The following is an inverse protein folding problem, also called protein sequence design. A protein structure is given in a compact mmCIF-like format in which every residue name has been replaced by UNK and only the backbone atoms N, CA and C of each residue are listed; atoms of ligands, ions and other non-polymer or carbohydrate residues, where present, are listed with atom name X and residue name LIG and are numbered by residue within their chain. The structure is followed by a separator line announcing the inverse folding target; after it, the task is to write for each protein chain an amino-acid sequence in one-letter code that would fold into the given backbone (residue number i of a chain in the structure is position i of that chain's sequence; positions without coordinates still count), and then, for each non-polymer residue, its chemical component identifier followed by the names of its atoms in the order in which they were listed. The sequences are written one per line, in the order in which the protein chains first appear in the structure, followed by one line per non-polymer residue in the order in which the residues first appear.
data_IF_324501098029
#
_entry.id   IF_324501098029
#
_cell.length_a   1.000
_cell.length_b   1.000
_cell.length_c   1.000
_cell.angle_alpha   90.00
_cell.angle_beta   90.00
_cell.angle_gamma   90.00
#
_symmetry.space_group_name_H-M   'P 1'
#
loop_
_entity.id
_entity.type
_entity.pdbx_description
1 polymer ?
#
# COMPACT_ATOMS: atom_id res chain seq x y z
N UNK A 1 -9.98 -29.23 -22.34
CA UNK A 1 -8.58 -28.81 -21.55
C UNK A 1 -7.86 -28.14 -22.60
N UNK A 2 -8.65 -26.69 -22.91
CA UNK A 2 -7.57 -25.72 -23.22
C UNK A 2 -7.84 -24.91 -23.09
N UNK A 3 -7.96 -24.12 -21.97
CA UNK A 3 -8.65 -23.02 -21.87
C UNK A 3 -7.39 -21.99 -20.79
N UNK A 4 -6.39 -22.95 -20.37
CA UNK A 4 -5.59 -22.55 -19.51
C UNK A 4 -4.33 -22.15 -20.01
N UNK A 5 -4.14 -22.29 -21.41
CA UNK A 5 -2.72 -22.09 -22.05
C UNK A 5 -3.12 -20.37 -22.95
N UNK A 6 -3.99 -20.02 -23.04
CA UNK A 6 -4.43 -18.65 -23.69
C UNK A 6 -3.89 -17.76 -22.77
N UNK A 7 -4.57 -18.02 -21.37
CA UNK A 7 -4.12 -16.76 -20.60
C UNK A 7 -2.59 -16.00 -20.27
N UNK A 8 -1.67 -17.82 -20.19
CA UNK A 8 -0.11 -16.91 -19.40
C UNK A 8 0.52 -16.62 -20.80
N UNK A 9 -0.19 -16.38 -22.04
CA UNK A 9 0.41 -15.65 -23.43
C UNK A 9 0.20 -14.40 -23.48
N UNK A 10 -1.26 -14.07 -22.93
CA UNK A 10 -1.35 -12.52 -23.08
C UNK A 10 -0.62 -12.02 -21.66
N UNK A 11 -0.45 -12.81 -20.45
CA UNK A 11 0.59 -11.84 -19.33
C UNK A 11 2.13 -11.50 -19.97
N UNK A 12 2.20 -12.58 -20.44
CA UNK A 12 4.08 -12.38 -21.44
C UNK A 12 3.89 -10.91 -22.83
N UNK A 13 2.95 -11.00 -23.50
CA UNK A 13 2.58 -9.82 -24.34
C UNK A 13 2.42 -8.39 -23.19
N UNK A 14 2.05 -8.99 -22.44
CA UNK A 14 1.86 -7.04 -21.61
C UNK A 14 3.05 -7.33 -21.38
N UNK A 15 4.03 -7.91 -20.75
CA UNK A 15 5.52 -7.59 -20.04
C UNK A 15 6.22 -7.27 -21.17
N UNK A 16 6.30 -7.58 -22.65
CA UNK A 16 6.91 -7.24 -23.59
C UNK A 16 6.61 -5.73 -24.35
N UNK A 17 5.62 -5.37 -24.39
CA UNK A 17 4.85 -4.12 -24.38
C UNK A 17 5.15 -2.80 -23.80
N UNK A 18 5.83 -3.38 -21.61
CA UNK A 18 5.77 -1.83 -21.26
C UNK A 18 7.24 -1.56 -21.77
N UNK A 19 8.03 -2.77 -22.27
CA UNK A 19 9.85 -2.23 -22.54
C UNK A 19 9.51 -1.52 -23.57
N UNK A 20 8.55 -1.17 -24.41
CA UNK A 20 8.85 -0.35 -25.88
C UNK A 20 8.19 0.77 -25.49
N UNK A 21 8.12 1.63 -24.46
CA UNK A 21 8.06 2.83 -24.04
C UNK A 21 9.13 2.73 -23.66
N UNK A 22 10.47 2.91 -23.78
CA UNK A 22 11.97 3.54 -23.75
C UNK A 22 12.08 4.36 -24.60
N UNK A 23 11.60 5.69 -24.05
CA UNK A 23 11.85 7.40 -24.27
C UNK A 23 13.60 6.83 -24.89
N UNK A 24 13.97 7.15 -26.01
CA UNK A 24 15.63 7.02 -25.99
C UNK A 24 15.98 8.06 -25.25
N UNK A 25 17.05 7.08 -24.39
CA UNK A 25 18.08 8.47 -23.61
C UNK A 25 19.80 8.02 -23.77
N UNK A 26 19.86 9.10 -24.02
CA UNK A 26 21.36 9.42 -24.59
C UNK A 26 22.27 9.79 -23.08
N UNK A 27 23.50 9.06 -23.19
CA UNK A 27 24.74 9.44 -22.26
C UNK A 27 25.33 10.42 -22.80
N UNK A 28 25.05 12.05 -21.65
CA UNK A 28 26.20 12.79 -22.27
C UNK A 28 27.32 12.92 -21.12
N UNK A 29 28.93 12.99 -21.68
CA UNK A 29 29.93 13.30 -20.80
C UNK A 29 29.88 14.87 -20.18
N UNK A 30 29.39 15.40 -19.14
CA UNK A 30 29.41 16.60 -18.65
C UNK A 30 30.26 17.00 -17.40
N UNK A 31 31.08 18.29 -16.99
CA UNK A 31 31.54 18.43 -16.03
C UNK A 31 30.42 19.05 -15.06
N UNK A 32 31.12 19.26 -13.98
CA UNK A 32 29.97 18.71 -12.99
C UNK A 32 30.66 19.29 -11.36
N UNK A 33 30.04 19.79 -10.48
CA UNK A 33 30.72 20.07 -9.17
C UNK A 33 29.56 19.50 -8.38
N UNK A 34 30.17 18.80 -7.62
CA UNK A 34 29.09 18.28 -6.27
C UNK A 34 28.98 19.29 -5.51
N UNK A 35 28.08 19.52 -5.55
CA UNK A 35 27.32 20.03 -3.88
C UNK A 35 27.20 19.55 -2.45
N UNK A 36 26.78 18.33 -2.77
CA UNK A 36 26.98 17.71 -1.63
C UNK A 36 26.83 16.15 -1.95
N UNK A 37 26.98 15.51 -1.03
CA UNK A 37 26.99 13.78 -1.41
C UNK A 37 26.67 13.27 0.38
N UNK A 38 25.79 13.19 0.88
CA UNK A 38 25.60 12.83 2.01
C UNK A 38 24.14 12.41 2.66
N UNK A 39 24.31 10.73 2.21
CA UNK A 39 23.11 9.83 2.40
C UNK A 39 22.75 9.91 3.87
N UNK A 40 23.56 10.13 4.55
CA UNK A 40 23.16 10.36 6.22
C UNK A 40 22.33 11.62 6.71
N UNK A 41 22.38 12.36 5.66
CA UNK A 41 21.62 13.57 6.05
C UNK A 41 20.46 13.89 5.28
N UNK A 42 19.18 12.97 6.18
CA UNK A 42 18.13 12.78 5.62
C UNK A 42 17.19 13.55 6.83
N UNK A 43 15.79 14.38 6.21
CA UNK A 43 15.34 14.73 7.39
C UNK A 43 14.35 13.66 8.20
N UNK A 44 13.71 13.85 9.18
CA UNK A 44 13.86 12.74 10.61
C UNK A 44 12.70 12.59 10.44
N UNK A 45 11.64 13.55 10.59
CA UNK A 45 10.30 13.59 10.00
C UNK A 45 9.51 13.46 9.11
N UNK A 46 8.98 12.41 8.34
CA UNK A 46 7.93 12.86 7.39
C UNK A 46 6.57 12.50 7.45
N UNK A 47 5.41 13.38 7.41
CA UNK A 47 4.44 13.22 6.81
C UNK A 47 3.85 13.66 5.74
N UNK A 48 2.83 12.62 5.57
CA UNK A 48 2.45 12.50 4.21
C UNK A 48 1.35 12.60 4.05
N UNK A 49 0.37 13.27 3.45
CA UNK A 49 -1.15 12.36 2.83
C UNK A 49 -1.44 11.92 1.79
N UNK A 50 -2.07 10.47 1.57
CA UNK A 50 -2.44 9.95 0.47
C UNK A 50 -3.95 9.71 0.31
N UNK A 51 -3.62 11.27 -0.83
CA UNK A 51 -5.10 11.67 -1.82
C UNK A 51 -5.38 10.40 -1.93
N UNK A 52 -4.92 8.89 -2.86
CA UNK A 52 -5.21 8.13 -3.58
C UNK A 52 -4.65 6.94 -3.01
N UNK A 53 -5.50 5.80 -2.58
CA UNK A 53 -4.74 4.70 -2.23
C UNK A 53 -5.96 3.74 -3.15
N UNK A 54 -5.61 2.39 -3.50
CA UNK A 54 -6.28 1.05 -4.32
C UNK A 54 -6.35 0.58 -3.89
N UNK A 55 -7.47 -0.57 -3.23
CA UNK A 55 -7.04 -2.22 -2.80
C UNK A 55 -7.50 -2.99 -3.01
N UNK A 56 -7.24 -3.99 -3.72
CA UNK A 56 -7.71 -5.20 -3.82
C UNK A 56 -7.58 -6.00 -3.00
N UNK A 57 -8.56 -6.41 -2.36
CA UNK A 57 -8.31 -7.44 -1.19
C UNK A 57 -10.01 -8.33 -1.94
N UNK A 58 -9.38 -9.50 -1.72
CA UNK A 58 -10.42 -10.76 -1.80
C UNK A 58 -11.73 -10.71 -0.91
N UNK A 59 -11.61 -9.71 0.23
CA UNK A 59 -12.58 -9.49 1.02
C UNK A 59 -13.51 -8.27 1.04
N UNK A 60 -12.80 -7.40 0.60
CA UNK A 60 -13.65 -6.25 -0.38
C UNK A 60 -12.27 -5.28 -1.37
N UNK A 61 -12.91 -5.15 -2.36
CA UNK A 61 -12.37 -3.95 -3.25
C UNK A 61 -12.48 -3.06 -2.94
N UNK A 62 -11.46 -1.56 -2.86
CA UNK A 62 -11.88 -0.42 -2.43
C UNK A 62 -10.59 0.36 -2.63
N UNK A 63 -11.05 1.82 -2.92
CA UNK A 63 -10.28 2.87 -3.25
C UNK A 63 -10.69 4.23 -2.24
N UNK A 64 -9.56 4.91 -1.60
CA UNK A 64 -9.76 5.66 -0.71
C UNK A 64 -9.04 6.89 -0.10
N UNK A 65 -8.69 7.42 0.94
CA UNK A 65 -7.62 8.33 0.90
C UNK A 65 -6.88 7.79 2.82
N UNK A 66 -5.45 8.22 3.21
CA UNK A 66 -4.89 7.93 4.27
C UNK A 66 -3.59 8.88 4.28
N UNK A 67 -3.27 8.81 5.50
CA UNK A 67 -2.01 9.66 6.07
C UNK A 67 -1.10 8.85 6.84
N UNK A 68 0.27 9.24 6.53
CA UNK A 68 1.47 8.37 6.93
C UNK A 68 2.12 9.49 7.96
N UNK A 69 2.88 9.30 8.80
CA UNK A 69 3.94 9.61 9.24
C UNK A 69 5.46 8.46 9.82
N UNK A 70 6.48 9.17 9.75
CA UNK A 70 7.30 8.19 9.66
C UNK A 70 8.25 9.60 10.28
N UNK A 71 9.03 8.33 11.29
CA UNK A 71 10.21 9.19 12.18
C UNK A 71 11.78 8.05 12.20
N UNK A 72 12.22 8.93 11.57
CA UNK A 72 14.05 7.98 11.49
C UNK A 72 14.77 8.26 12.84
N UNK A 73 14.77 7.76 13.47
CA UNK A 73 16.05 7.74 15.07
C UNK A 73 17.58 7.57 14.27
N UNK A 74 18.03 8.41 13.90
CA UNK A 74 19.59 8.70 13.26
C UNK A 74 19.62 7.39 12.64
N UNK A 75 20.94 6.52 13.37
CA UNK A 75 21.30 5.47 12.33
C UNK A 75 20.05 3.70 13.10
N UNK A 76 19.94 3.99 14.29
CA UNK A 76 19.34 2.90 14.78
C UNK A 76 17.89 2.14 14.81
N UNK A 77 17.08 3.30 14.02
CA UNK A 77 15.60 2.85 14.07
C UNK A 77 14.90 3.65 13.40
N UNK A 78 13.56 3.41 12.78
CA UNK A 78 12.73 3.96 12.35
C UNK A 78 11.55 3.82 12.66
N UNK A 79 10.25 4.55 13.23
CA UNK A 79 9.02 4.51 13.55
C UNK A 79 8.08 4.79 11.96
N UNK A 80 6.87 4.10 12.50
CA UNK A 80 5.76 4.42 11.24
C UNK A 80 4.41 4.27 11.77
N UNK A 81 3.70 4.97 11.53
CA UNK A 81 2.26 5.00 11.76
C UNK A 81 1.24 5.09 9.91
N UNK A 82 0.38 4.68 10.15
CA UNK A 82 -0.38 4.39 8.42
C UNK A 82 -1.61 4.78 9.43
N UNK A 83 -2.73 5.50 8.41
CA UNK A 83 -4.34 5.03 8.41
C UNK A 83 -4.38 4.91 7.08
N UNK A 84 -5.58 4.11 6.71
CA UNK A 84 -6.11 4.49 5.45
C UNK A 84 -7.98 4.03 6.09
N UNK A 85 -8.58 4.55 5.24
CA UNK A 85 -10.29 4.47 5.06
C UNK A 85 -10.65 4.69 3.96
N UNK A 86 -11.65 3.88 2.91
CA UNK A 86 -12.30 4.14 2.06
C UNK A 86 -13.33 5.47 1.96
N UNK A 87 -13.41 6.16 0.47
CA UNK A 87 -13.94 7.29 0.44
C UNK A 87 -15.88 7.38 0.59
N UNK A 88 -16.13 6.80 -0.05
CA UNK A 88 -17.46 6.68 0.32
C UNK A 88 -18.06 5.23 -0.22
N UNK A 89 -18.96 5.04 -0.11
CA UNK A 89 -19.85 3.19 0.17
C UNK A 89 -20.08 3.27 -1.81
N UNK A 90 -20.49 4.53 -2.44
CA UNK A 90 -20.69 4.39 -3.87
C UNK A 90 -19.18 4.23 -4.97
N UNK A 91 -19.35 3.36 -5.10
CA UNK A 91 -17.72 2.78 -6.19
C UNK A 91 -16.70 2.84 -5.76
N UNK A 92 -16.31 2.80 -4.22
CA UNK A 92 -14.92 3.02 -3.74
C UNK A 92 -14.68 1.84 -2.68
N UNK A 93 -16.27 1.39 -2.24
CA UNK A 93 -16.18 0.46 -1.34
C UNK A 93 -16.93 -0.51 -1.40
N UNK A 94 -17.05 -1.71 -2.33
CA UNK A 94 -17.49 -2.82 -3.21
C UNK A 94 -18.49 -3.45 -1.87
N UNK A 95 -17.75 -4.22 -1.66
CA UNK A 95 -18.60 -4.98 -0.69
C UNK A 95 -19.66 -3.88 0.65
N UNK A 96 -19.43 -2.94 0.86
CA UNK A 96 -20.47 -1.98 1.54
C UNK A 96 -21.50 -1.89 1.18
N UNK A 97 -21.32 -0.88 -0.44
CA UNK A 97 -22.16 -0.98 -1.61
C UNK A 97 -23.03 -2.14 -1.95
N UNK A 98 -22.69 -3.48 -1.99
CA UNK A 98 -23.09 -4.07 -2.08
C UNK A 98 -24.09 -4.69 -1.00
N UNK A 99 -23.42 -4.70 0.44
CA UNK A 99 -24.34 -5.00 1.12
C UNK A 99 -25.67 -3.95 1.19
N UNK A 100 -25.40 -2.60 0.93
CA UNK A 100 -26.30 -1.67 1.37
C UNK A 100 -27.42 -1.80 0.33
N UNK A 101 -27.33 -2.09 -0.52
CA UNK A 101 -28.44 -2.44 -2.40
C UNK A 101 -28.99 -3.61 -1.76
N UNK A 102 -28.16 -4.37 -1.52
CA UNK A 102 -28.66 -6.09 -1.78
C UNK A 102 -28.85 -6.82 -0.80
N UNK A 103 -28.23 -6.42 1.12
CA UNK A 103 -28.39 -6.73 1.52
C UNK A 103 -29.92 -7.17 2.31
N UNK A 104 -29.94 -8.73 2.74
CA UNK A 104 -31.00 -8.78 3.18
C UNK A 104 -31.41 -9.15 4.97
N UNK A 105 -30.56 -8.47 5.46
CA UNK A 105 -30.23 -8.88 6.90
C UNK A 105 -29.53 -7.43 7.71
N UNK A 106 -29.74 -7.73 8.72
CA UNK A 106 -29.84 -6.58 9.35
C UNK A 106 -28.83 -5.74 9.58
N UNK A 107 -27.79 -6.80 9.87
CA UNK A 107 -26.14 -5.98 10.17
C UNK A 107 -26.21 -4.76 9.28
N UNK A 108 -25.31 -3.69 9.87
CA UNK A 108 -25.08 -2.42 9.61
C UNK A 108 -23.64 -2.68 8.90
N UNK A 109 -23.43 -2.56 7.45
CA UNK A 109 -22.24 -2.60 6.90
C UNK A 109 -21.06 -1.64 7.20
N UNK A 110 -19.84 -2.00 7.81
CA UNK A 110 -19.11 -1.10 8.13
C UNK A 110 -18.18 -0.19 7.30
N UNK A 111 -17.56 0.21 7.34
CA UNK A 111 -16.57 1.20 6.13
C UNK A 111 -15.22 0.78 6.11
N UNK A 112 -14.38 0.41 5.42
CA UNK A 112 -13.51 -0.20 5.67
C UNK A 112 -12.56 0.82 6.52
N UNK A 113 -11.53 0.97 7.49
CA UNK A 113 -10.60 1.19 8.12
C UNK A 113 -9.50 0.54 8.72
N UNK A 114 -8.16 0.81 7.89
CA UNK A 114 -7.03 0.51 8.13
C UNK A 114 -6.32 1.11 9.58
N UNK A 115 -5.50 0.81 10.13
CA UNK A 115 -4.45 1.25 10.91
C UNK A 115 -3.13 0.53 11.18
N UNK A 116 -1.88 0.87 10.98
CA UNK A 116 -0.54 0.35 11.25
C UNK A 116 0.15 0.94 11.72
N UNK A 117 0.77 0.86 12.95
CA UNK A 117 1.62 1.41 13.48
C UNK A 117 2.81 0.09 13.85
N UNK A 118 4.19 0.42 13.63
CA UNK A 118 5.48 -0.38 13.79
C UNK A 118 6.75 0.34 13.65
N UNK A 119 7.62 -0.60 13.78
CA UNK A 119 8.98 0.23 13.32
C UNK A 119 10.01 -0.79 13.05
N UNK A 120 11.06 -0.38 12.34
CA UNK A 120 11.87 -0.91 11.77
C UNK A 120 13.25 -0.29 12.80
N UNK A 121 13.84 -1.87 13.43
CA UNK A 121 15.18 -1.58 13.98
C UNK A 121 16.60 -1.63 12.74
N UNK A 122 17.41 -0.79 12.82
CA UNK A 122 18.56 -1.38 11.71
C UNK A 122 19.43 -1.90 12.37
N UNK A 123 20.03 -3.22 11.76
CA UNK A 123 20.40 -4.09 11.91
C UNK A 123 22.10 -3.81 11.30
N UNK A 124 22.16 -3.49 9.98
CA UNK A 124 23.04 -2.99 9.38
C UNK A 124 23.23 -1.37 8.56
N UNK A 125 23.97 -0.80 9.29
CA UNK A 125 23.22 0.54 7.92
C UNK A 125 25.47 0.76 7.45
N UNK A 126 25.29 1.20 6.61
CA UNK A 126 26.50 1.16 5.80
C UNK A 126 26.57 2.17 4.26
N UNK A 127 27.76 2.78 3.90
CA UNK A 127 27.56 3.38 2.87
C UNK A 127 28.45 2.47 1.64
N UNK A 128 28.13 2.86 0.61
CA UNK A 128 28.99 1.75 -0.63
C UNK A 128 28.88 2.83 -1.85
N UNK A 129 29.96 3.26 -2.42
CA UNK A 129 29.78 4.04 -3.70
C UNK A 129 29.35 3.30 -5.29
N UNK A 130 28.11 4.20 -5.27
CA UNK A 130 27.51 3.90 -6.26
C UNK A 130 27.43 4.66 -7.61
N UNK A 131 26.53 4.82 -9.01
CA UNK A 131 26.47 5.94 -9.70
C UNK A 131 25.22 6.07 -9.81
N UNK A 132 25.03 7.27 -9.69
CA UNK A 132 24.08 8.11 -9.83
C UNK A 132 23.29 8.58 -11.55
N UNK A 133 22.25 8.16 -11.64
CA UNK A 133 21.75 8.55 -13.20
C UNK A 133 20.98 9.47 -12.68
N UNK A 134 21.42 10.80 -13.34
CA UNK A 134 21.02 12.08 -13.17
C UNK A 134 20.36 12.52 -14.43
N UNK A 135 19.33 13.19 -14.87
CA UNK A 135 18.77 13.48 -15.82
C UNK A 135 18.88 14.83 -16.24
N UNK A 136 19.25 15.56 -17.45
CA UNK A 136 19.54 16.63 -17.60
C UNK A 136 18.55 17.42 -18.15
N UNK A 137 18.52 18.56 -17.75
CA UNK A 137 17.68 19.53 -18.09
C UNK A 137 18.57 20.97 -18.73
N UNK A 138 17.98 21.06 -20.03
CA UNK A 138 18.44 22.63 -20.29
C UNK A 138 18.08 23.56 -20.14
N UNK A 139 18.44 25.05 -19.35
CA UNK A 139 18.43 25.76 -19.09
C UNK A 139 17.32 27.09 -19.95
N UNK A 140 17.41 26.42 -21.07
CA UNK A 140 16.69 27.29 -22.58
C UNK A 140 16.43 26.45 -23.29
N UNK A 141 15.27 25.98 -23.36
CA UNK A 141 14.51 25.04 -24.66
C UNK A 141 14.56 25.99 -26.39
N UNK A 142 14.90 25.85 -27.22
CA UNK A 142 14.38 26.59 -27.88
C UNK A 142 13.07 26.34 -28.42
N UNK A 143 12.16 27.79 -28.57
CA UNK A 143 10.94 27.51 -29.62
C UNK A 143 10.20 26.61 -30.51
N UNK A 144 11.20 26.02 -31.24
CA UNK A 144 11.06 24.62 -32.12
C UNK A 144 11.19 23.30 -31.34
N UNK A 145 11.92 22.89 -30.53
CA UNK A 145 11.82 21.14 -30.44
C UNK A 145 10.97 20.90 -29.60
N UNK A 146 9.95 21.29 -29.50
CA UNK A 146 8.67 20.46 -28.30
C UNK A 146 8.69 18.86 -28.51
N UNK A 147 8.84 18.48 -30.02
CA UNK A 147 8.73 17.22 -30.39
C UNK A 147 9.59 15.77 -30.67
N UNK A 148 10.86 16.35 -29.79
CA UNK A 148 12.01 15.26 -29.95
C UNK A 148 13.36 15.45 -29.15
N UNK A 149 13.26 15.90 -27.85
CA UNK A 149 14.03 15.60 -26.87
C UNK A 149 14.33 14.16 -26.10
N UNK A 150 15.35 14.02 -26.69
CA UNK A 150 15.54 12.51 -26.40
C UNK A 150 16.27 12.66 -25.19
N UNK A 151 15.58 12.45 -23.71
CA UNK A 151 16.14 12.94 -22.59
C UNK A 151 17.59 11.95 -21.93
N UNK A 152 18.58 13.19 -21.61
CA UNK A 152 19.98 13.23 -21.83
C UNK A 152 20.17 12.89 -19.84
N UNK A 153 21.32 12.29 -19.77
CA UNK A 153 21.77 11.77 -18.11
C UNK A 153 23.26 11.86 -18.48
N UNK A 154 23.47 12.46 -16.81
CA UNK A 154 25.12 11.89 -17.05
C UNK A 154 25.17 10.80 -15.70
N UNK A 155 26.32 10.45 -15.34
CA UNK A 155 26.43 9.56 -14.23
C UNK A 155 27.21 10.02 -13.51
N UNK A 156 27.00 9.99 -12.09
CA UNK A 156 27.60 11.14 -11.54
C UNK A 156 28.12 10.20 -10.53
N UNK A 157 29.17 9.73 -9.53
CA UNK A 157 29.52 8.79 -8.45
C UNK A 157 28.73 9.17 -7.07
N UNK A 158 28.31 9.16 -6.84
CA UNK A 158 27.40 9.21 -5.30
C UNK A 158 27.76 7.99 -4.24
N UNK A 159 27.25 8.52 -3.48
CA UNK A 159 27.62 7.55 -2.08
C UNK A 159 25.90 7.33 -2.00
N UNK A 160 25.94 5.45 -1.79
CA UNK A 160 24.46 4.89 -1.57
C UNK A 160 24.50 4.45 -0.14
N UNK A 161 23.37 5.18 0.68
CA UNK A 161 23.65 4.20 2.11
C UNK A 161 22.40 3.03 2.33
N UNK A 162 22.96 1.80 2.53
CA UNK A 162 21.74 0.73 2.84
C UNK A 162 21.90 0.34 3.62
N UNK A 163 20.56 0.01 3.99
CA UNK A 163 19.67 -0.08 5.91
C UNK A 163 19.17 -1.64 5.61
N UNK A 164 19.67 -2.82 6.04
CA UNK A 164 19.25 -3.91 6.44
C UNK A 164 18.57 -3.71 7.74
N UNK A 165 17.13 -3.94 7.63
CA UNK A 165 15.99 -3.62 8.64
C UNK A 165 15.40 -4.76 9.33
N UNK A 166 14.91 -5.02 10.30
CA UNK A 166 14.10 -5.75 10.91
C UNK A 166 12.90 -5.20 11.39
N UNK A 167 11.87 -5.83 10.63
CA UNK A 167 10.54 -5.15 11.24
C UNK A 167 9.74 -5.47 11.83
N UNK A 168 9.14 -5.16 13.13
CA UNK A 168 7.72 -5.42 13.81
C UNK A 168 6.85 -4.13 13.80
N UNK A 169 5.42 -4.79 13.99
CA UNK A 169 4.38 -3.66 14.08
C UNK A 169 3.19 -4.70 14.37
N UNK A 170 2.11 -3.78 14.60
CA UNK A 170 0.81 -4.19 14.51
C UNK A 170 -0.34 -3.85 13.59
N UNK A 171 -1.09 -4.35 12.96
CA UNK A 171 -2.09 -3.86 11.74
C UNK A 171 -3.22 -4.29 12.44
N UNK A 172 -4.44 -3.14 12.86
CA UNK A 172 -5.86 -3.33 12.92
C UNK A 172 -6.66 -3.16 11.53
N UNK A 173 -7.98 -4.02 11.67
CA UNK A 173 -8.58 -2.99 10.12
C UNK A 173 -9.38 -4.09 10.30
N UNK A 174 -10.76 -3.12 9.89
CA UNK A 174 -12.19 -3.79 9.52
C UNK A 174 -12.94 -3.50 8.08
N UNK A 175 -13.90 -4.48 7.87
CA UNK A 175 -14.34 -3.94 6.43
C UNK A 175 -15.60 -4.95 6.78
N UNK A 176 -16.80 -4.56 6.11
CA UNK A 176 -17.38 -5.53 5.00
C UNK A 176 -17.47 -6.23 4.61
N UNK A 177 -17.98 -7.67 4.90
CA UNK A 177 -17.97 -9.00 4.04
C UNK A 177 -18.95 -9.34 3.53
N UNK A 178 -19.06 -10.01 1.87
CA UNK A 178 -19.85 -11.37 2.05
C UNK A 178 -19.73 -12.41 1.88
N UNK A 179 -21.11 -12.89 3.36
CA UNK A 179 -20.97 -13.99 3.84
C UNK A 179 -21.35 -15.63 2.84
N UNK A 180 -22.37 -14.94 1.21
CA UNK A 180 -22.49 -15.84 0.66
C UNK A 180 -21.21 -16.55 -0.47
N UNK A 181 -20.65 -15.73 -0.82
CA UNK A 181 -19.01 -15.69 -1.33
C UNK A 181 -18.27 -16.58 -0.31
N UNK A 182 -18.35 -16.15 0.92
CA UNK A 182 -17.01 -17.11 1.81
C UNK A 182 -17.96 -18.48 2.03
N UNK A 183 -18.79 -19.00 2.15
CA UNK A 183 -19.99 -20.03 2.52
C UNK A 183 -19.84 -21.16 1.23
N UNK A 184 -19.75 -20.54 0.01
CA UNK A 184 -19.30 -21.11 -1.13
C UNK A 184 -18.05 -21.27 -1.31
N UNK A 185 -16.79 -20.78 -1.36
CA UNK A 185 -15.48 -20.72 -1.12
C UNK A 185 -15.22 -21.63 -0.03
N UNK A 186 -15.89 -22.36 1.30
CA UNK A 186 -15.68 -22.91 2.23
C UNK A 186 -16.08 -24.19 1.69
N UNK A 187 -16.64 -24.39 1.28
CA UNK A 187 -17.61 -25.90 1.05
C UNK A 187 -18.83 -26.02 1.96
N UNK A 188 -19.37 -24.35 2.61
CA UNK A 188 -20.45 -24.90 3.26
C UNK A 188 -21.66 -24.16 2.92
N UNK A 189 -23.00 -24.16 3.29
CA UNK A 189 -24.13 -23.49 3.14
C UNK A 189 -24.88 -22.80 4.37
N UNK A 190 -25.99 -21.94 4.16
CA UNK A 190 -26.51 -21.30 5.32
C UNK A 190 -27.62 -22.17 6.35
N UNK A 191 -27.44 -23.70 6.06
CA UNK A 191 -27.80 -24.75 6.95
C UNK A 191 -26.31 -25.00 7.96
N UNK A 192 -25.08 -24.46 8.09
CA UNK A 192 -23.87 -24.20 9.02
C UNK A 192 -24.14 -23.09 9.75
N UNK A 193 -25.35 -22.03 9.44
CA UNK A 193 -25.04 -20.49 10.01
C UNK A 193 -26.43 -20.90 11.11
N UNK A 194 -26.35 -21.21 12.47
CA UNK A 194 -27.11 -21.36 13.55
C UNK A 194 -27.63 -20.49 14.61
N UNK A 195 -28.83 -20.31 14.51
CA UNK A 195 -28.81 -19.42 15.98
C UNK A 195 -29.24 -20.05 17.30
N UNK A 196 -29.43 -19.52 18.45
CA UNK A 196 -29.76 -19.97 19.51
C UNK A 196 -30.15 -21.16 19.76
N UNK A 197 -31.69 -21.12 18.60
CA UNK A 197 -32.43 -22.32 18.83
C UNK A 197 -31.97 -23.25 18.01
N UNK A 198 -31.13 -23.20 17.08
CA UNK A 198 -30.98 -24.33 16.09
C UNK A 198 -31.27 -24.50 14.97
N UNK A 199 -32.26 -23.23 14.61
CA UNK A 199 -32.73 -22.88 13.48
C UNK A 199 -31.55 -22.38 12.36
N UNK A 200 -31.12 -22.86 11.11
CA UNK A 200 -30.52 -22.21 10.07
C UNK A 200 -30.91 -21.53 9.41
N UNK A 201 -30.15 -20.69 9.05
CA UNK A 201 -30.21 -19.23 8.55
C UNK A 201 -30.95 -19.56 7.17
N UNK A 202 -32.29 -19.35 6.57
CA UNK A 202 -32.74 -19.48 5.41
C UNK A 202 -32.19 -19.33 4.08
N UNK A 203 -32.22 -19.98 3.23
CA UNK A 203 -31.75 -19.93 1.91
C UNK A 203 -32.43 -18.69 0.69
N UNK A 204 -33.53 -18.62 1.34
CA UNK A 204 -34.14 -17.44 0.13
C UNK A 204 -35.18 -16.99 1.54
N UNK A 205 -35.82 -15.62 0.70
CA UNK A 205 -36.92 -14.96 1.75
C UNK A 205 -37.63 -14.38 0.91
N UNK A 206 -38.90 -13.85 1.21
CA UNK A 206 -40.31 -13.59 -0.06
C UNK A 206 -40.03 -12.38 0.51
N UNK A 207 -39.84 -11.51 -0.98
CA UNK A 207 -40.25 -10.00 -0.88
C UNK A 207 -40.89 -9.18 -0.65
N UNK A 208 -41.22 -8.06 -0.40
CA UNK A 208 -42.25 -6.94 -0.34
C UNK A 208 -43.51 -7.60 -1.06
N UNK A 209 -43.10 -8.26 -2.95
CA UNK A 209 -43.86 -8.35 -3.48
C UNK A 209 -44.51 -9.67 -3.71
N UNK A 210 -44.22 -10.32 -2.68
CA UNK A 210 -44.95 -11.82 -2.70
C UNK A 210 -43.61 -13.36 -3.34
N UNK A 211 -42.56 -12.11 -4.15
CA UNK A 211 -41.39 -12.93 -5.25
C UNK A 211 -40.86 -13.71 -4.14
N UNK A 212 -39.94 -15.04 -4.58
CA UNK A 212 -39.58 -15.77 -3.68
C UNK A 212 -37.89 -15.53 -4.41
N UNK A 213 -36.84 -14.78 -3.13
CA UNK A 213 -35.54 -14.68 -3.98
C UNK A 213 -34.49 -14.98 -2.75
N UNK A 214 -33.33 -15.01 -3.95
CA UNK A 214 -31.91 -15.66 -2.65
C UNK A 214 -31.38 -15.15 -1.73
N UNK A 215 -31.34 -15.35 -0.37
CA UNK A 215 -30.73 -14.38 0.35
C UNK A 215 -29.60 -14.24 0.05
N UNK A 216 -28.95 -12.69 0.42
CA UNK A 216 -27.76 -12.34 0.49
C UNK A 216 -27.18 -11.27 2.16
N UNK A 217 -26.16 -12.33 2.28
CA UNK A 217 -25.94 -12.14 4.08
C UNK A 217 -24.26 -11.20 3.59
N UNK A 218 -24.32 -10.55 4.53
CA UNK A 218 -23.62 -9.79 4.55
C UNK A 218 -22.78 -9.42 6.14
N UNK A 219 -21.84 -9.26 6.57
CA UNK A 219 -21.22 -9.34 8.00
C UNK A 219 -20.28 -8.12 8.01
N UNK A 220 -19.39 -7.87 9.36
CA UNK A 220 -18.40 -7.31 9.54
C UNK A 220 -17.33 -8.14 9.77
N UNK A 221 -16.10 -7.87 9.13
CA UNK A 221 -14.97 -8.92 9.68
C UNK A 221 -14.06 -8.08 10.36
N UNK A 222 -13.26 -8.32 11.38
CA UNK A 222 -12.52 -7.14 12.32
C UNK A 222 -11.06 -8.06 12.65
N UNK A 223 -9.88 -7.19 12.05
CA UNK A 223 -8.49 -8.61 12.54
C UNK A 223 -7.98 -6.82 13.50
N UNK A 224 -7.26 -7.84 14.16
CA UNK A 224 -5.91 -7.10 14.93
C UNK A 224 -4.42 -8.50 14.10
N UNK A 225 -3.36 -7.72 14.00
CA UNK A 225 -3.22 -8.40 13.24
C UNK A 225 -1.44 -7.69 14.19
N UNK A 226 -0.06 -8.71 14.38
CA UNK A 226 0.75 -8.50 14.55
C UNK A 226 2.20 -8.78 13.56
N UNK A 227 3.09 -8.23 13.21
CA UNK A 227 3.91 -8.68 12.26
C UNK A 227 5.52 -8.35 12.19
N UNK A 228 6.33 -9.34 12.57
CA UNK A 228 7.61 -9.20 12.24
C UNK A 228 8.32 -9.80 10.43
N UNK A 229 8.96 -9.12 10.40
CA UNK A 229 9.32 -8.93 8.95
C UNK A 229 10.96 -8.39 8.76
N UNK A 230 11.68 -8.52 7.41
CA UNK A 230 12.81 -7.90 7.24
C UNK A 230 12.64 -6.78 5.95
N UNK A 231 13.82 -5.78 6.20
CA UNK A 231 13.53 -4.61 5.13
C UNK A 231 14.72 -4.50 4.61
N UNK A 232 15.11 -3.59 3.22
CA UNK A 232 15.99 -3.30 3.15
C UNK A 232 15.80 -1.68 2.56
N UNK A 233 16.56 -0.90 2.95
CA UNK A 233 16.35 0.41 2.40
C UNK A 233 17.62 0.92 1.98
N UNK A 234 17.38 2.34 1.07
CA UNK A 234 18.73 2.46 0.01
C UNK A 234 18.18 4.23 0.16
N UNK A 235 19.25 5.09 0.24
CA UNK A 235 19.02 6.20 0.58
C UNK A 235 20.32 6.70 -0.46
N UNK A 236 20.11 7.65 -1.54
CA UNK A 236 20.84 8.64 -1.60
C UNK A 236 20.07 10.10 -1.17
N UNK A 237 21.26 10.72 -1.84
CA UNK A 237 21.20 12.19 -1.28
C UNK A 237 22.13 13.01 -1.96
N UNK A 238 22.10 13.06 -2.89
CA UNK A 238 23.30 13.88 -3.43
C UNK A 238 22.38 15.04 -4.62
N UNK A 239 23.36 16.35 -4.32
CA UNK A 239 23.16 17.41 -5.76
C UNK A 239 24.40 18.16 -6.51
N UNK A 240 24.14 17.67 -7.29
CA UNK A 240 25.35 18.25 -8.38
C UNK A 240 24.74 19.61 -9.45
N UNK A 241 25.71 20.48 -9.65
CA UNK A 241 25.56 21.32 -10.25
C UNK A 241 26.22 21.04 -11.28
N UNK A 242 25.72 21.67 -12.52
CA UNK A 242 26.27 21.50 -14.38
C UNK A 242 26.03 22.78 -14.66
N UNK A 243 27.66 22.58 -15.54
CA UNK A 243 27.90 24.09 -15.91
C UNK A 243 26.82 24.20 -17.34
N UNK A 244 26.55 23.89 -18.38
CA UNK A 244 25.29 24.59 -19.22
C UNK A 244 23.71 23.73 -19.14
N UNK A 245 23.57 22.63 -17.45
CA UNK A 245 22.10 22.08 -17.16
C UNK A 245 21.87 23.12 -15.53
N UNK A 246 20.56 23.05 -15.97
CA UNK A 246 19.93 22.84 -14.03
C UNK A 246 20.76 22.17 -13.00
N UNK A 247 20.97 22.72 -12.29
CA UNK A 247 21.33 21.89 -10.74
C UNK A 247 20.50 20.86 -10.74
N UNK A 248 21.05 19.91 -10.54
CA UNK A 248 20.24 18.77 -10.08
C UNK A 248 20.21 17.44 -8.86
N UNK A 249 19.28 16.74 -8.44
CA UNK A 249 18.91 16.53 -7.16
C UNK A 249 18.75 15.04 -7.15
N UNK A 250 19.30 14.10 -6.58
CA UNK A 250 19.09 12.78 -6.41
C UNK A 250 18.65 12.46 -5.35
N UNK A 251 17.90 12.59 -4.63
CA UNK A 251 17.25 12.28 -2.72
C UNK A 251 16.49 11.46 -2.71
N UNK A 252 16.12 10.28 -3.17
CA UNK A 252 15.68 9.41 -3.21
C UNK A 252 15.45 8.38 -1.77
N UNK A 253 14.44 8.13 -1.51
CA UNK A 253 14.80 7.00 -0.12
C UNK A 253 14.24 5.91 -0.62
N UNK A 254 14.41 4.42 -1.15
CA UNK A 254 13.76 3.54 -1.14
C UNK A 254 13.38 2.65 -0.52
N UNK A 255 12.63 2.01 -0.01
CA UNK A 255 12.42 0.58 1.03
C UNK A 255 11.47 -0.57 0.39
N UNK A 256 12.09 -1.82 0.39
CA UNK A 256 11.54 -2.88 0.17
C UNK A 256 11.67 -3.72 1.65
N UNK A 257 10.36 -4.49 1.83
CA UNK A 257 10.52 -5.32 2.80
C UNK A 257 9.65 -6.55 2.59
N UNK A 258 9.78 -7.62 3.59
CA UNK A 258 8.94 -8.72 3.55
C UNK A 258 8.55 -9.06 4.83
N UNK A 259 6.76 -8.98 5.74
CA UNK A 259 6.23 -9.28 6.82
C UNK A 259 5.66 -10.88 7.12
N UNK A 260 6.34 -11.26 8.04
CA UNK A 260 5.47 -12.29 8.53
C UNK A 260 3.86 -11.78 9.35
N UNK A 261 2.93 -12.44 8.73
CA UNK A 261 1.69 -11.77 9.32
C UNK A 261 0.83 -12.49 10.29
N UNK A 262 0.62 -12.60 11.86
CA UNK A 262 -0.14 -13.04 12.79
C UNK A 262 -1.15 -12.21 12.92
N UNK A 263 -2.63 -12.95 13.33
CA UNK A 263 -3.82 -12.62 13.97
C UNK A 263 -3.80 -13.27 15.44
N UNK A 264 -3.85 -12.45 16.40
CA UNK A 264 -3.94 -12.84 17.20
C UNK A 264 -5.41 -13.23 17.87
N UNK A 265 -6.22 -11.68 16.70
CA UNK A 265 -7.54 -11.65 17.31
C UNK A 265 -8.23 -11.12 15.69
N UNK A 266 -9.15 -12.12 15.74
CA UNK A 266 -9.73 -12.14 13.94
C UNK A 266 -11.30 -12.56 14.35
N UNK A 267 -12.45 -11.47 14.30
CA UNK A 267 -13.21 -11.97 15.00
C UNK A 267 -14.83 -11.00 13.53
N UNK A 268 -15.46 -12.14 13.47
CA UNK A 268 -16.59 -12.15 12.09
C UNK A 268 -18.13 -11.79 12.70
N UNK A 269 -18.51 -11.24 12.37
CA UNK A 269 -19.79 -10.87 13.29
C UNK A 269 -20.80 -11.51 12.73
N UNK A 270 -21.95 -11.93 13.80
CA UNK A 270 -23.17 -12.67 13.68
C UNK A 270 -23.97 -12.11 12.20
N UNK A 271 -24.38 -13.18 11.88
CA UNK A 271 -25.44 -12.48 10.94
C UNK A 271 -27.15 -12.11 11.76
N UNK A 272 -27.12 -11.03 11.51
CA UNK A 272 -28.78 -10.78 12.33
C UNK A 272 -29.53 -10.35 10.96
N UNK A 273 -31.00 -11.48 11.14
CA UNK A 273 -31.98 -11.39 10.51
C UNK A 273 -33.40 -11.99 10.94
N UNK A 274 -34.18 -11.46 10.81
CA UNK A 274 -35.62 -11.35 11.62
C UNK A 274 -35.35 -10.92 13.07
N UNK A 275 -34.55 -10.34 13.98
CA UNK A 275 -34.50 -9.93 15.08
C UNK A 275 -33.58 -11.01 16.18
N UNK A 276 -33.12 -12.46 14.73
CA UNK A 276 -32.63 -13.20 15.65
C UNK A 276 -30.77 -12.95 15.38
N UNK A 277 -29.65 -13.62 15.89
CA UNK A 277 -28.16 -13.15 15.72
C UNK A 277 -28.03 -15.11 15.33
N UNK A 278 -27.41 -15.52 14.18
CA UNK A 278 -26.96 -16.63 13.36
C UNK A 278 -25.53 -16.50 13.98
N UNK A 279 -24.92 -17.28 14.58
CA UNK A 279 -23.52 -17.64 14.44
C UNK A 279 -22.56 -17.78 13.03
N UNK A 280 -21.45 -17.70 13.44
CA UNK A 280 -20.52 -17.33 11.85
C UNK A 280 -19.29 -18.53 12.14
N UNK A 281 -19.92 -19.13 13.67
CA UNK A 281 -18.39 -19.73 14.05
C UNK A 281 -17.74 -20.79 13.00
N UNK A 282 -19.19 -21.74 12.24
CA UNK A 282 -18.73 -22.61 10.85
C UNK A 282 -17.80 -21.90 10.64
N UNK A 283 -17.92 -20.76 9.80
CA UNK A 283 -16.91 -20.10 8.93
C UNK A 283 -15.36 -20.31 9.06
N UNK A 284 -14.22 -20.69 8.82
CA UNK A 284 -12.84 -20.68 9.29
C UNK A 284 -12.35 -19.70 9.03
N UNK A 285 -11.62 -18.70 9.70
CA UNK A 285 -10.60 -17.63 9.98
C UNK A 285 -9.26 -18.43 9.83
N UNK A 286 -8.58 -17.61 8.78
CA UNK A 286 -7.01 -17.66 8.55
C UNK A 286 -6.19 -16.46 9.50
N UNK A 287 -5.68 -17.61 10.49
CA UNK A 287 -4.89 -16.27 11.39
C UNK A 287 -3.26 -15.91 10.82
N UNK A 288 -3.12 -16.32 9.37
CA UNK A 288 -1.47 -16.77 9.37
C UNK A 288 -1.72 -15.95 7.84
N UNK A 289 -0.54 -14.92 7.36
CA UNK A 289 -0.37 -14.16 6.26
C UNK A 289 1.40 -13.67 6.35
N UNK A 290 1.96 -13.47 4.81
CA UNK A 290 2.33 -13.21 4.33
C UNK A 290 2.44 -11.56 3.36
N UNK A 291 3.04 -10.71 3.62
CA UNK A 291 3.09 -9.00 3.06
C UNK A 291 4.27 -8.73 2.36
N UNK A 292 4.52 -8.69 1.12
CA UNK A 292 5.20 -8.10 0.33
C UNK A 292 5.13 -6.22 0.43
N UNK A 293 6.27 -5.44 0.20
CA UNK A 293 6.26 -4.25 -0.27
C UNK A 293 7.65 -3.57 -0.47
N UNK A 294 6.66 -1.87 -1.22
CA UNK A 294 7.64 -1.61 -1.38
C UNK A 294 7.36 -0.32 -1.49
N UNK A 295 8.60 0.62 -1.04
CA UNK A 295 7.86 2.42 -0.75
C UNK A 295 9.13 3.28 -1.61
N UNK A 296 9.13 3.92 -2.10
CA UNK A 296 9.67 5.40 -2.52
C UNK A 296 8.92 6.76 -2.12
N UNK A 297 9.83 7.40 -1.66
CA UNK A 297 9.99 8.71 -1.19
C UNK A 297 11.18 9.67 -1.62
N UNK A 298 10.95 11.03 -1.66
CA UNK A 298 11.71 11.93 -2.06
C UNK A 298 12.34 13.00 -0.38
N UNK A 299 13.82 12.79 -0.24
CA UNK A 299 14.25 13.58 0.95
C UNK A 299 13.91 14.94 0.56
N UNK A 300 12.89 15.51 0.23
CA UNK A 300 12.25 17.38 0.04
C UNK A 300 12.05 17.94 1.14
N UNK A 301 11.81 19.15 1.76
CA UNK A 301 10.49 19.36 2.23
C UNK A 301 8.95 19.31 1.86
N UNK A 302 9.43 19.62 0.85
CA UNK A 302 7.50 19.32 0.22
C UNK A 302 8.13 18.14 -1.19
N UNK A 303 7.46 16.68 -1.12
CA UNK A 303 7.45 15.78 -1.97
C UNK A 303 6.54 15.21 -2.40
N UNK A 304 6.92 13.81 -2.63
CA UNK A 304 5.84 13.07 -3.31
C UNK A 304 6.41 11.55 -2.49
N UNK A 305 5.14 10.65 -2.38
CA UNK A 305 5.84 9.20 -1.59
C UNK A 305 4.85 8.33 -2.70
N UNK A 306 5.31 6.92 -3.27
CA UNK A 306 4.67 5.87 -3.89
C UNK A 306 5.06 4.34 -3.16
N UNK A 307 3.94 3.56 -3.21
CA UNK A 307 4.19 2.16 -2.32
C UNK A 307 3.16 1.40 -2.78
N UNK A 308 3.60 -0.42 -3.19
CA UNK A 308 2.97 -0.90 -3.29
C UNK A 308 3.02 -2.16 -1.93
N UNK A 309 2.15 -2.76 -1.94
CA UNK A 309 1.55 -4.00 -1.27
C UNK A 309 1.01 -4.97 -2.02
N UNK A 310 1.81 -6.13 -1.55
CA UNK A 310 1.08 -7.56 -2.07
C UNK A 310 1.07 -8.84 -1.26
N UNK A 311 0.20 -9.49 -0.79
CA UNK A 311 0.56 -11.23 -0.14
C UNK A 311 -0.95 -11.66 0.32
N UNK A 312 -1.26 -11.85 1.46
CA UNK A 312 -2.36 -12.83 2.04
C UNK A 312 -2.35 -12.01 3.38
N UNK A 313 -3.26 -11.43 3.68
CA UNK A 313 -3.35 -11.04 4.58
C UNK A 313 -4.72 -12.15 5.74
N UNK A 314 -4.15 -12.34 7.15
CA UNK A 314 -4.92 -13.05 8.04
C UNK A 314 -6.55 -12.63 7.94
N UNK A 315 -6.86 -13.63 7.33
CA UNK A 315 -8.84 -13.33 6.85
C UNK A 315 -9.97 -14.26 7.04
N UNK A 316 -10.50 -14.84 6.19
CA UNK A 316 -11.90 -15.39 6.37
C UNK A 316 -10.75 -16.43 5.24
N UNK A 317 -11.03 -17.78 5.58
CA UNK A 317 -9.88 -19.05 4.91
C UNK A 317 -10.57 -19.18 3.39
N UNK A 318 -9.18 -18.97 2.70
CA UNK A 318 -9.22 -18.90 1.12
C UNK A 318 -9.53 -17.84 0.51
N UNK A 319 -9.72 -16.23 2.08
CA UNK A 319 -9.65 -15.03 1.32
C UNK A 319 -9.50 -14.03 1.83
N UNK A 320 -8.04 -14.01 1.66
CA UNK A 320 -6.59 -13.37 2.44
C UNK A 320 -6.11 -12.06 1.36
N UNK A 321 -6.14 -12.85 0.05
CA UNK A 321 -5.33 -12.38 -0.70
C UNK A 321 -5.59 -10.30 -1.16
N UNK A 322 -4.47 -9.56 -1.06
CA UNK A 322 -4.37 -8.37 -1.73
C UNK A 322 -3.01 -7.67 -2.06
N UNK A 323 -3.48 -6.81 -2.89
CA UNK A 323 -2.92 -5.72 -3.17
C UNK A 323 -3.42 -4.83 -3.67
N UNK A 324 -1.98 -3.32 -2.75
CA UNK A 324 -2.81 -2.32 -2.89
C UNK A 324 -1.85 -1.36 -3.33
N UNK A 325 -2.11 -0.49 -4.16
CA UNK A 325 -1.02 0.52 -4.34
C UNK A 325 -1.58 1.87 -3.92
N UNK A 326 -0.61 2.99 -3.15
CA UNK A 326 -0.76 3.92 -2.95
C UNK A 326 0.36 4.97 -3.06
N UNK A 327 -0.60 6.13 -3.77
CA UNK A 327 0.42 7.68 -3.94
C UNK A 327 0.36 8.80 -2.45
N UNK A 328 1.33 8.97 -2.66
CA UNK A 328 0.68 10.40 -0.63
C UNK A 328 1.73 11.57 -1.44
N UNK A 329 0.55 12.69 -1.30
CA UNK A 329 1.19 14.06 -1.90
C UNK A 329 0.13 15.02 -1.11
N UNK A 330 0.97 15.74 -0.57
CA UNK A 330 2.00 16.61 -0.22
C UNK A 330 2.64 15.59 1.00
N UNK A 331 4.25 15.38 0.61
CA UNK A 331 4.52 14.71 1.80
C UNK A 331 5.60 15.78 2.42
N UNK A 332 5.34 16.22 3.82
CA UNK A 332 5.83 17.51 4.43
C UNK A 332 7.14 16.69 5.16
N UNK A 333 8.96 17.16 5.22
CA UNK A 333 9.74 16.49 5.96
C UNK A 333 10.18 17.44 6.62
N UNK A 334 10.84 17.20 7.85
CA UNK A 334 11.75 18.05 8.53
C UNK A 334 13.09 17.49 9.19
N UNK A 335 13.96 18.38 9.46
CA UNK A 335 15.51 18.13 10.09
C UNK A 335 15.05 18.25 11.57
N UNK A 336 14.21 18.42 12.26
CA UNK A 336 13.72 18.91 13.41
C UNK A 336 14.52 19.77 14.15
N UNK A 337 15.52 19.52 13.72
CA UNK A 337 16.73 20.51 15.04
C UNK A 337 16.44 21.89 13.83
N UNK A 338 15.70 23.19 14.58
CA UNK A 338 15.61 24.54 14.30
C UNK A 338 16.13 24.68 14.59
N UNK A 339 17.87 25.09 14.62
CA UNK A 339 18.80 26.21 14.85
C UNK A 339 18.61 26.90 13.83
N UNK A 340 17.73 28.27 14.56
CA UNK A 340 17.56 29.46 14.07
C UNK A 340 19.29 29.90 14.03
N UNK A 341 19.73 29.77 12.66
CA UNK A 341 21.23 30.43 12.67
C UNK A 341 20.39 32.39 12.96
N UNK A 342 21.03 32.53 14.42
CA UNK A 342 20.99 34.55 14.30
C UNK A 342 22.01 34.49 13.48
N UNK A 343 22.37 35.37 12.77
CA UNK A 343 22.94 35.97 11.77
C UNK A 343 23.37 37.15 13.10
N UNK A 344 24.30 36.95 13.07
CA UNK A 344 24.93 38.43 14.37
C UNK A 344 25.52 39.13 12.51
N UNK A 345 24.72 40.32 12.95
CA UNK A 345 25.13 41.65 12.04
C UNK A 345 26.50 42.03 12.15
#
# INVERSE_FOLDING_TARGET
MAIVRVTFTCLLLVWSSAWAFGQATEKVAVTFDELYDEPYSINKLFVAFQPLYGEIFATNVNAGFGAEAQYFHKNKFNIKGQFRKSYSSKFLDFNRENALRNSTVANAPEVFNYYEFGGTFHIKDFDETSTAKIFLHQKKIPRSKWASTVATYAEVPSKLRKIYGARLGTVIWDATTDINRTLAKQGLTYANLVNSDGNSLPETYVDGNGETQDMQAFSNLYATNVYVGTSLTWIRNIAVSFDQYDDAVDDGIFNVYLDLLFAPSIKLDPVTYNGFDYSTDAIKLNKIGVRAGFEGKYNRTLGWSYGGELGYRPSLDGRGFFAVFKIAFPVFSSNLDNKVEAFQK
#
